data_IF_603893794083
#
_entry.id   IF_603893794083
#
_cell.length_a   1.000
_cell.length_b   1.000
_cell.length_c   1.000
_cell.angle_alpha   90.00
_cell.angle_beta   90.00
_cell.angle_gamma   90.00
#
_symmetry.space_group_name_H-M   'P 1'
#
loop_
_entity.id
_entity.type
_entity.pdbx_description
1 polymer ?
2 non-polymer ?
3 water ?
#
# COMPACT_ATOMS: atom_id res chain seq x y z
N UNK A 1 7.73 4.99 19.74
CA UNK A 1 7.95 4.17 18.52
C UNK A 1 8.76 4.94 17.48
N UNK A 2 9.53 4.22 16.67
CA UNK A 2 10.33 4.85 15.64
C UNK A 2 9.54 4.88 14.34
N UNK A 3 9.79 5.89 13.51
CA UNK A 3 9.07 6.01 12.25
C UNK A 3 9.78 5.22 11.16
N UNK A 4 9.06 4.32 10.51
CA UNK A 4 9.62 3.51 9.44
C UNK A 4 9.65 4.27 8.13
N UNK A 5 10.81 4.34 7.51
CA UNK A 5 10.93 5.03 6.25
C UNK A 5 11.07 3.98 5.15
N UNK A 6 10.27 4.09 4.11
CA UNK A 6 10.34 3.13 3.02
C UNK A 6 10.78 3.83 1.74
N UNK A 7 11.98 3.49 1.27
CA UNK A 7 12.54 4.07 0.07
C UNK A 7 12.08 3.13 -1.04
N UNK A 8 10.95 3.45 -1.67
CA UNK A 8 10.45 2.60 -2.74
C UNK A 8 10.23 3.12 -4.14
N UNK A 9 9.31 2.47 -4.84
CA UNK A 9 8.98 2.84 -6.20
C UNK A 9 9.79 1.95 -7.14
N UNK A 10 10.32 0.86 -6.58
CA UNK A 10 11.14 -0.07 -7.34
C UNK A 10 10.71 -1.55 -7.23
N UNK A 11 9.54 -1.92 -7.76
CA UNK A 11 8.65 -1.01 -8.44
C UNK A 11 7.54 -0.61 -7.47
N UNK A 12 6.58 0.23 -7.89
CA UNK A 12 5.47 0.67 -7.04
C UNK A 12 4.60 -0.42 -6.42
N UNK A 13 4.27 -1.46 -7.18
CA UNK A 13 3.43 -2.52 -6.61
C UNK A 13 4.12 -3.23 -5.45
N UNK A 14 5.41 -3.51 -5.61
CA UNK A 14 6.17 -4.18 -4.56
C UNK A 14 6.23 -3.29 -3.33
N UNK A 15 6.29 -1.99 -3.57
CA UNK A 15 6.35 -1.02 -2.47
C UNK A 15 5.03 -1.02 -1.70
N UNK A 16 3.91 -1.09 -2.43
CA UNK A 16 2.61 -1.10 -1.80
C UNK A 16 2.41 -2.40 -1.02
N UNK A 17 2.95 -3.50 -1.54
CA UNK A 17 2.83 -4.79 -0.88
C UNK A 17 3.61 -4.84 0.43
N UNK A 18 4.80 -4.26 0.45
CA UNK A 18 5.62 -4.27 1.67
C UNK A 18 4.88 -3.51 2.77
N UNK A 19 4.30 -2.37 2.41
CA UNK A 19 3.57 -1.55 3.36
C UNK A 19 2.38 -2.33 3.92
N UNK A 20 1.65 -3.00 3.03
CA UNK A 20 0.49 -3.79 3.45
C UNK A 20 0.90 -4.87 4.43
N UNK A 21 2.00 -5.56 4.14
CA UNK A 21 2.48 -6.61 5.03
C UNK A 21 2.88 -6.04 6.38
N UNK A 22 3.45 -4.83 6.39
CA UNK A 22 3.87 -4.23 7.64
C UNK A 22 2.65 -3.97 8.54
N UNK A 23 1.57 -3.47 7.95
CA UNK A 23 0.36 -3.21 8.72
C UNK A 23 -0.25 -4.50 9.25
N UNK A 24 -0.32 -5.52 8.40
CA UNK A 24 -0.88 -6.82 8.77
C UNK A 24 -0.06 -7.46 9.90
N UNK A 25 1.25 -7.35 9.82
CA UNK A 25 2.14 -7.94 10.82
C UNK A 25 2.24 -7.10 12.09
N UNK A 26 1.58 -5.96 12.11
CA UNK A 26 1.61 -5.09 13.27
C UNK A 26 0.49 -5.40 14.27
N UNK A 27 0.85 -5.78 15.50
CA UNK A 27 -0.15 -6.09 16.53
C UNK A 27 -0.56 -4.80 17.22
N UNK A 28 -1.85 -4.65 17.53
CA UNK A 28 -2.33 -3.44 18.19
C UNK A 28 -3.81 -3.51 18.57
N UNK A 29 -4.17 -2.77 19.61
CA UNK A 29 -5.55 -2.72 20.10
C UNK A 29 -6.30 -1.62 19.36
N UNK A 30 -5.59 -0.52 19.07
CA UNK A 30 -6.16 0.63 18.38
C UNK A 30 -5.13 1.23 17.42
N UNK A 31 -5.61 1.90 16.39
CA UNK A 31 -4.73 2.52 15.39
C UNK A 31 -3.57 3.33 15.98
N UNK A 32 -3.82 4.10 17.03
CA UNK A 32 -2.77 4.90 17.65
C UNK A 32 -1.58 4.10 18.17
N UNK A 33 -1.69 2.77 18.16
CA UNK A 33 -0.60 1.91 18.63
C UNK A 33 0.23 1.38 17.47
N UNK A 34 -0.14 1.80 16.26
CA UNK A 34 0.58 1.38 15.07
C UNK A 34 1.69 2.38 14.85
N UNK A 35 2.83 1.94 14.31
CA UNK A 35 3.95 2.86 14.08
C UNK A 35 3.74 3.78 12.88
N UNK A 36 4.42 4.92 12.92
CA UNK A 36 4.33 5.88 11.83
C UNK A 36 5.14 5.28 10.68
N UNK A 37 4.64 5.47 9.46
CA UNK A 37 5.34 4.95 8.29
C UNK A 37 5.33 6.02 7.20
N UNK A 38 6.52 6.43 6.78
CA UNK A 38 6.64 7.44 5.74
C UNK A 38 7.17 6.71 4.53
N UNK A 39 6.38 6.69 3.46
CA UNK A 39 6.79 6.00 2.24
C UNK A 39 7.03 6.98 1.10
N UNK A 40 8.23 6.93 0.52
CA UNK A 40 8.48 7.82 -0.59
C UNK A 40 8.62 6.89 -1.78
N UNK A 41 7.53 6.78 -2.54
CA UNK A 41 7.46 5.93 -3.72
C UNK A 41 7.97 6.79 -4.86
N UNK A 42 9.23 6.57 -5.25
CA UNK A 42 9.86 7.33 -6.33
C UNK A 42 10.20 6.44 -7.53
N UNK A 43 9.22 6.21 -8.42
CA UNK A 43 9.42 5.37 -9.60
C UNK A 43 10.41 5.89 -10.63
N UNK A 44 10.76 7.17 -10.56
CA UNK A 44 11.70 7.72 -11.53
C UNK A 44 13.16 7.36 -11.29
N UNK A 45 13.41 6.54 -10.28
CA UNK A 45 14.79 6.12 -10.00
C UNK A 45 15.15 5.24 -11.20
N UNK A 46 16.29 5.51 -11.85
CA UNK A 46 16.69 4.70 -13.01
C UNK A 46 16.77 3.22 -12.63
N UNK A 47 16.42 2.33 -13.57
CA UNK A 47 16.47 0.91 -13.28
C UNK A 47 17.83 0.49 -12.74
N UNK A 48 17.82 -0.21 -11.62
CA UNK A 48 19.04 -0.68 -10.98
C UNK A 48 19.80 -1.75 -11.79
N UNK A 49 19.08 -2.74 -12.30
CA UNK A 49 19.72 -3.80 -13.09
C UNK A 49 20.40 -3.27 -14.35
N UNK A 50 19.71 -2.41 -15.08
CA UNK A 50 20.27 -1.84 -16.31
C UNK A 50 21.61 -1.15 -16.05
N UNK A 51 21.73 -0.45 -14.93
CA UNK A 51 23.00 0.21 -14.64
C UNK A 51 24.10 -0.81 -14.37
N UNK A 52 23.77 -1.80 -13.55
CA UNK A 52 24.72 -2.85 -13.20
C UNK A 52 25.22 -3.59 -14.45
N UNK A 53 24.35 -3.72 -15.45
CA UNK A 53 24.71 -4.42 -16.69
C UNK A 53 25.28 -3.47 -17.74
N UNK A 54 25.57 -2.23 -17.34
CA UNK A 54 26.13 -1.25 -18.26
C UNK A 54 25.20 -0.81 -19.38
N UNK A 55 23.90 -0.84 -19.15
CA UNK A 55 22.94 -0.44 -20.18
C UNK A 55 22.02 0.71 -19.75
N UNK A 56 22.39 1.43 -18.70
CA UNK A 56 21.55 2.53 -18.26
C UNK A 56 22.22 3.44 -17.24
N UNK A 57 21.53 4.53 -16.90
CA UNK A 57 22.06 5.49 -15.95
C UNK A 57 22.19 5.00 -14.52
N UNK A 58 23.13 5.61 -13.80
CA UNK A 58 23.44 5.32 -12.40
C UNK A 58 22.26 5.74 -11.53
N UNK A 59 21.70 4.81 -10.74
CA UNK A 59 20.55 5.14 -9.89
C UNK A 59 20.91 5.74 -8.52
N UNK A 60 22.20 5.80 -8.21
CA UNK A 60 22.62 6.35 -6.91
C UNK A 60 22.22 7.79 -6.61
N UNK A 61 22.30 8.69 -7.59
CA UNK A 61 21.90 10.07 -7.29
C UNK A 61 20.45 10.15 -6.83
N UNK A 62 19.57 9.42 -7.50
CA UNK A 62 18.16 9.42 -7.13
C UNK A 62 17.89 8.60 -5.87
N UNK A 63 18.63 7.51 -5.68
CA UNK A 63 18.43 6.69 -4.49
C UNK A 63 18.75 7.54 -3.26
N UNK A 64 19.89 8.22 -3.31
CA UNK A 64 20.34 9.07 -2.22
C UNK A 64 19.40 10.24 -1.98
N UNK A 65 18.91 10.85 -3.06
CA UNK A 65 17.99 11.97 -2.93
C UNK A 65 16.72 11.50 -2.22
N UNK A 66 16.21 10.34 -2.63
CA UNK A 66 15.00 9.80 -2.02
C UNK A 66 15.24 9.51 -0.53
N UNK A 67 16.40 8.97 -0.20
CA UNK A 67 16.71 8.67 1.19
C UNK A 67 16.75 9.97 1.99
N UNK A 68 17.35 11.00 1.41
CA UNK A 68 17.44 12.29 2.08
C UNK A 68 16.06 12.91 2.27
N UNK A 69 15.16 12.68 1.32
CA UNK A 69 13.81 13.22 1.45
C UNK A 69 13.11 12.52 2.62
N UNK A 70 13.36 11.22 2.76
CA UNK A 70 12.75 10.44 3.83
C UNK A 70 13.21 10.97 5.20
N UNK A 71 14.49 11.31 5.27
CA UNK A 71 15.09 11.85 6.49
C UNK A 71 14.41 13.16 6.86
N UNK A 72 14.39 14.09 5.92
CA UNK A 72 13.79 15.40 6.13
C UNK A 72 12.31 15.27 6.47
N UNK A 73 11.67 14.29 5.85
CA UNK A 73 10.25 14.04 6.05
C UNK A 73 9.89 13.49 7.44
N UNK A 74 10.86 12.89 8.14
CA UNK A 74 10.57 12.35 9.46
C UNK A 74 10.92 10.90 9.78
N UNK A 75 11.55 10.19 8.84
CA UNK A 75 11.91 8.80 9.07
C UNK A 75 13.08 8.64 10.05
N UNK A 76 13.01 7.62 10.89
CA UNK A 76 14.06 7.35 11.87
C UNK A 76 15.02 6.28 11.34
N UNK A 77 14.54 5.50 10.38
CA UNK A 77 15.35 4.45 9.76
C UNK A 77 14.71 4.08 8.44
N UNK A 78 15.49 3.49 7.54
CA UNK A 78 14.99 3.12 6.23
C UNK A 78 15.09 1.65 5.86
N UNK A 79 14.09 1.19 5.11
CA UNK A 79 14.03 -0.18 4.62
C UNK A 79 13.80 0.09 3.14
N UNK A 80 14.35 -0.75 2.26
CA UNK A 80 14.21 -0.54 0.83
C UNK A 80 13.75 -1.79 0.09
N UNK A 81 12.47 -1.83 -0.33
CA UNK A 81 11.89 -2.96 -1.05
C UNK A 81 12.40 -3.11 -2.48
N UNK A 82 13.72 -3.26 -2.59
CA UNK A 82 14.37 -3.40 -3.88
C UNK A 82 15.71 -4.10 -3.63
N UNK A 83 15.74 -5.40 -3.90
CA UNK A 83 16.94 -6.21 -3.71
C UNK A 83 18.14 -5.76 -4.54
N UNK A 84 17.92 -5.49 -5.83
CA UNK A 84 19.00 -5.06 -6.70
C UNK A 84 19.62 -3.76 -6.19
N UNK A 85 18.78 -2.85 -5.72
CA UNK A 85 19.25 -1.57 -5.20
C UNK A 85 20.22 -1.76 -4.03
N UNK A 86 20.16 -2.90 -3.36
CA UNK A 86 21.06 -3.13 -2.24
C UNK A 86 22.51 -3.27 -2.72
N UNK A 87 22.70 -3.28 -4.03
CA UNK A 87 24.05 -3.39 -4.58
C UNK A 87 24.76 -2.08 -4.25
N UNK A 88 23.97 -1.06 -3.92
CA UNK A 88 24.52 0.25 -3.58
C UNK A 88 24.16 0.70 -2.18
N UNK A 89 23.78 -0.24 -1.32
CA UNK A 89 23.39 0.10 0.04
C UNK A 89 24.48 0.87 0.78
N UNK A 90 25.74 0.46 0.59
CA UNK A 90 26.84 1.14 1.26
C UNK A 90 27.02 2.57 0.75
N UNK A 91 26.76 2.79 -0.53
CA UNK A 91 26.89 4.13 -1.10
C UNK A 91 25.79 5.03 -0.53
N UNK A 92 24.61 4.46 -0.30
CA UNK A 92 23.51 5.27 0.25
C UNK A 92 23.80 5.58 1.71
N UNK A 93 24.22 4.57 2.46
CA UNK A 93 24.53 4.73 3.88
C UNK A 93 25.55 5.84 4.15
N UNK A 94 26.62 5.84 3.36
CA UNK A 94 27.67 6.84 3.52
C UNK A 94 27.21 8.27 3.26
N UNK A 95 26.14 8.44 2.51
CA UNK A 95 25.63 9.78 2.19
C UNK A 95 24.53 10.30 3.12
N UNK A 96 24.00 9.45 4.00
CA UNK A 96 22.94 9.89 4.89
C UNK A 96 23.25 9.79 6.38
N UNK A 97 22.30 10.23 7.20
CA UNK A 97 22.47 10.20 8.65
C UNK A 97 21.60 9.24 9.45
N UNK A 98 20.77 8.45 8.77
CA UNK A 98 19.93 7.51 9.50
C UNK A 98 20.27 6.10 9.00
N UNK A 99 19.97 5.07 9.80
CA UNK A 99 20.27 3.69 9.42
C UNK A 99 19.38 3.10 8.33
N UNK A 100 19.94 2.12 7.63
CA UNK A 100 19.22 1.43 6.57
C UNK A 100 19.36 -0.03 6.98
N UNK A 101 18.24 -0.68 7.22
CA UNK A 101 18.26 -2.09 7.61
C UNK A 101 18.18 -2.88 6.31
N UNK A 102 19.27 -3.56 5.99
CA UNK A 102 19.35 -4.37 4.78
C UNK A 102 18.46 -5.60 4.70
N UNK A 103 17.74 -5.75 3.59
CA UNK A 103 16.88 -6.90 3.41
C UNK A 103 17.74 -8.14 3.22
N UNK A 104 18.87 -7.95 2.54
CA UNK A 104 19.81 -9.04 2.27
C UNK A 104 20.37 -9.63 3.55
N UNK A 105 20.94 -8.75 4.39
CA UNK A 105 21.51 -9.20 5.65
C UNK A 105 20.47 -9.86 6.57
N UNK A 106 19.31 -9.25 6.72
CA UNK A 106 18.28 -9.84 7.58
C UNK A 106 17.83 -11.19 7.03
N UNK A 107 17.76 -11.31 5.70
CA UNK A 107 17.33 -12.57 5.08
C UNK A 107 18.39 -13.66 5.31
N UNK A 108 19.66 -13.27 5.26
CA UNK A 108 20.74 -14.22 5.46
C UNK A 108 20.67 -14.76 6.89
N UNK A 109 20.43 -13.87 7.86
CA UNK A 109 20.33 -14.28 9.25
C UNK A 109 19.17 -15.25 9.41
N UNK A 110 18.06 -14.98 8.73
CA UNK A 110 16.89 -15.83 8.80
C UNK A 110 17.22 -17.22 8.25
N UNK A 111 17.87 -17.27 7.10
CA UNK A 111 18.24 -18.53 6.48
C UNK A 111 19.18 -19.33 7.40
N UNK A 112 20.15 -18.65 7.99
CA UNK A 112 21.10 -19.30 8.89
C UNK A 112 20.35 -19.93 10.06
N UNK A 113 19.38 -19.20 10.59
CA UNK A 113 18.58 -19.68 11.70
C UNK A 113 17.83 -20.96 11.35
N UNK A 114 17.34 -21.06 10.11
CA UNK A 114 16.61 -22.24 9.70
C UNK A 114 17.54 -23.44 9.58
N UNK A 115 18.82 -23.16 9.32
CA UNK A 115 19.79 -24.25 9.20
C UNK A 115 20.16 -24.66 7.79
N UNK A 116 19.52 -24.05 6.79
CA UNK A 116 19.82 -24.39 5.41
C UNK A 116 21.19 -23.83 5.03
N UNK A 117 21.94 -24.57 4.21
CA UNK A 117 23.26 -24.12 3.79
C UNK A 117 23.31 -23.89 2.28
N UNK A 118 22.17 -24.13 1.62
CA UNK A 118 22.07 -23.94 0.17
C UNK A 118 20.72 -23.33 -0.13
N UNK A 119 20.69 -22.35 -1.03
CA UNK A 119 19.44 -21.69 -1.38
C UNK A 119 19.33 -21.38 -2.87
N UNK A 120 18.13 -21.63 -3.43
CA UNK A 120 17.89 -21.36 -4.83
C UNK A 120 17.47 -19.91 -4.90
N UNK A 121 18.17 -19.11 -5.69
CA UNK A 121 17.84 -17.70 -5.80
C UNK A 121 17.11 -17.21 -7.05
N UNK A 122 15.98 -16.55 -6.82
CA UNK A 122 15.16 -15.99 -7.89
C UNK A 122 15.41 -14.49 -7.71
N UNK A 123 16.12 -13.89 -8.66
CA UNK A 123 16.40 -12.45 -8.57
C UNK A 123 16.73 -11.89 -9.94
N UNK A 124 16.93 -10.57 -10.02
CA UNK A 124 17.25 -9.96 -11.30
C UNK A 124 18.68 -10.37 -11.64
N UNK A 125 19.02 -10.26 -12.92
CA UNK A 125 20.36 -10.60 -13.36
C UNK A 125 21.30 -9.56 -12.74
N UNK A 126 20.75 -8.38 -12.48
CA UNK A 126 21.56 -7.31 -11.89
C UNK A 126 22.02 -7.74 -10.50
N UNK A 127 21.08 -8.25 -9.71
CA UNK A 127 21.39 -8.70 -8.35
C UNK A 127 22.43 -9.81 -8.39
N UNK A 128 22.26 -10.76 -9.31
CA UNK A 128 23.19 -11.88 -9.42
C UNK A 128 24.60 -11.42 -9.84
N UNK A 129 24.68 -10.57 -10.86
CA UNK A 129 25.96 -10.07 -11.33
C UNK A 129 26.72 -9.27 -10.28
N UNK A 130 25.99 -8.43 -9.55
CA UNK A 130 26.59 -7.60 -8.51
C UNK A 130 27.04 -8.44 -7.31
N UNK A 131 26.55 -9.68 -7.23
CA UNK A 131 26.91 -10.56 -6.13
C UNK A 131 26.29 -10.22 -4.79
N UNK A 132 25.24 -9.41 -4.79
CA UNK A 132 24.56 -9.01 -3.56
C UNK A 132 24.33 -10.19 -2.60
N UNK A 133 23.62 -11.21 -3.05
CA UNK A 133 23.36 -12.37 -2.20
C UNK A 133 24.56 -13.27 -1.96
N UNK A 134 25.35 -13.53 -3.00
CA UNK A 134 26.52 -14.39 -2.84
C UNK A 134 27.44 -13.88 -1.74
N UNK A 135 27.78 -12.60 -1.79
CA UNK A 135 28.66 -12.01 -0.79
C UNK A 135 28.09 -12.03 0.63
N UNK A 136 26.83 -11.62 0.78
CA UNK A 136 26.22 -11.61 2.10
C UNK A 136 25.96 -13.00 2.68
N UNK A 137 25.43 -13.90 1.86
CA UNK A 137 25.13 -15.28 2.28
C UNK A 137 26.37 -16.09 2.62
N UNK A 138 27.49 -15.79 1.96
CA UNK A 138 28.73 -16.50 2.21
C UNK A 138 29.17 -16.25 3.64
N UNK A 139 28.90 -15.03 4.13
CA UNK A 139 29.27 -14.65 5.48
C UNK A 139 28.61 -15.61 6.48
N UNK A 140 27.43 -16.11 6.13
CA UNK A 140 26.71 -17.03 7.01
C UNK A 140 26.80 -18.49 6.57
N UNK A 141 27.76 -18.79 5.69
CA UNK A 141 27.95 -20.14 5.20
C UNK A 141 26.89 -20.72 4.27
N UNK A 142 26.12 -19.86 3.61
CA UNK A 142 25.08 -20.35 2.71
C UNK A 142 25.51 -20.23 1.26
N UNK A 143 25.30 -21.29 0.50
CA UNK A 143 25.68 -21.32 -0.91
C UNK A 143 24.48 -20.98 -1.79
N UNK A 144 24.72 -20.11 -2.78
CA UNK A 144 23.69 -19.69 -3.71
C UNK A 144 23.66 -20.46 -5.02
N UNK A 145 22.45 -20.79 -5.47
CA UNK A 145 22.25 -21.51 -6.73
C UNK A 145 21.28 -20.68 -7.54
N UNK A 146 21.66 -20.34 -8.77
CA UNK A 146 20.80 -19.55 -9.64
C UNK A 146 20.48 -20.40 -10.86
N UNK A 147 19.45 -20.01 -11.64
CA UNK A 147 19.12 -20.80 -12.82
C UNK A 147 20.16 -20.60 -13.92
N UNK A 148 20.04 -21.37 -14.99
CA UNK A 148 20.98 -21.26 -16.11
C UNK A 148 20.72 -19.92 -16.79
N UNK A 149 21.58 -19.57 -17.74
CA UNK A 149 21.44 -18.30 -18.46
C UNK A 149 20.10 -18.18 -19.16
N UNK A 150 19.66 -19.25 -19.81
CA UNK A 150 18.39 -19.25 -20.52
C UNK A 150 17.19 -19.19 -19.58
N UNK A 151 17.28 -19.91 -18.46
CA UNK A 151 16.20 -19.94 -17.48
C UNK A 151 16.11 -18.57 -16.80
N UNK A 152 17.26 -17.94 -16.62
CA UNK A 152 17.34 -16.62 -15.97
C UNK A 152 16.64 -15.56 -16.83
N UNK A 153 16.63 -15.78 -18.14
CA UNK A 153 15.98 -14.82 -19.03
C UNK A 153 14.48 -14.90 -18.79
N UNK A 154 13.99 -16.08 -18.40
CA UNK A 154 12.56 -16.24 -18.13
C UNK A 154 12.25 -15.53 -16.81
N UNK A 155 13.24 -15.50 -15.92
CA UNK A 155 13.06 -14.83 -14.63
C UNK A 155 12.94 -13.33 -14.89
N UNK A 156 13.84 -12.79 -15.70
CA UNK A 156 13.82 -11.38 -16.01
C UNK A 156 12.54 -11.00 -16.74
N UNK A 157 12.04 -11.90 -17.59
CA UNK A 157 10.80 -11.63 -18.31
C UNK A 157 9.63 -11.57 -17.33
N UNK A 158 9.59 -12.50 -16.39
CA UNK A 158 8.53 -12.52 -15.41
C UNK A 158 8.49 -11.26 -14.57
N UNK A 159 9.66 -10.74 -14.25
CA UNK A 159 9.79 -9.53 -13.46
C UNK A 159 9.44 -8.25 -14.22
N UNK A 160 10.06 -8.09 -15.39
CA UNK A 160 9.84 -6.91 -16.23
C UNK A 160 8.62 -6.93 -17.17
N UNK A 161 8.51 -7.96 -18.01
CA UNK A 161 7.36 -8.02 -18.91
C UNK A 161 6.13 -8.39 -18.09
N UNK A 162 6.37 -9.05 -16.96
CA UNK A 162 5.29 -9.45 -16.09
C UNK A 162 4.82 -8.48 -15.03
N UNK A 163 5.30 -8.69 -13.81
CA UNK A 163 4.92 -7.85 -12.68
C UNK A 163 5.07 -6.33 -12.87
N UNK A 164 6.26 -5.87 -13.23
CA UNK A 164 6.46 -4.43 -13.42
C UNK A 164 5.58 -3.80 -14.50
N UNK A 165 5.08 -4.61 -15.42
CA UNK A 165 4.23 -4.14 -16.50
C UNK A 165 2.75 -4.30 -16.16
N UNK A 166 2.47 -4.91 -15.00
CA UNK A 166 1.09 -5.11 -14.61
C UNK A 166 0.51 -6.46 -14.99
N UNK A 167 1.28 -7.27 -15.70
CA UNK A 167 0.80 -8.58 -16.11
C UNK A 167 1.26 -9.58 -15.05
N UNK A 168 0.50 -9.70 -13.97
CA UNK A 168 0.83 -10.61 -12.88
C UNK A 168 0.74 -12.08 -13.26
N UNK A 169 -0.17 -12.41 -14.17
CA UNK A 169 -0.35 -13.78 -14.62
C UNK A 169 0.92 -14.30 -15.31
N UNK A 170 1.48 -13.48 -16.19
CA UNK A 170 2.69 -13.84 -16.91
C UNK A 170 3.87 -13.93 -15.95
N UNK A 171 3.98 -12.97 -15.04
CA UNK A 171 5.07 -12.97 -14.09
C UNK A 171 5.06 -14.21 -13.22
N UNK A 172 3.88 -14.54 -12.70
CA UNK A 172 3.71 -15.69 -11.85
C UNK A 172 4.05 -17.00 -12.56
N UNK A 173 3.52 -17.19 -13.76
CA UNK A 173 3.79 -18.41 -14.50
C UNK A 173 5.28 -18.63 -14.80
N UNK A 174 5.98 -17.57 -15.19
CA UNK A 174 7.40 -17.70 -15.49
C UNK A 174 8.28 -17.86 -14.25
N UNK A 175 7.92 -17.18 -13.17
CA UNK A 175 8.70 -17.27 -11.94
C UNK A 175 8.46 -18.60 -11.23
N UNK A 176 7.22 -19.10 -11.30
CA UNK A 176 6.88 -20.37 -10.66
C UNK A 176 7.57 -21.53 -11.37
N UNK A 177 7.65 -21.46 -12.70
CA UNK A 177 8.29 -22.53 -13.46
C UNK A 177 9.78 -22.60 -13.12
N UNK A 178 10.41 -21.44 -13.00
CA UNK A 178 11.85 -21.40 -12.68
C UNK A 178 12.08 -21.87 -11.25
N UNK A 179 11.13 -21.53 -10.36
CA UNK A 179 11.24 -21.92 -8.97
C UNK A 179 11.26 -23.45 -8.89
N UNK A 180 10.35 -24.08 -9.62
CA UNK A 180 10.26 -25.55 -9.63
C UNK A 180 11.52 -26.18 -10.22
N UNK A 181 12.17 -25.48 -11.16
CA UNK A 181 13.38 -26.03 -11.76
C UNK A 181 14.48 -26.05 -10.70
N UNK A 182 14.56 -25.00 -9.90
CA UNK A 182 15.58 -24.94 -8.85
C UNK A 182 15.32 -26.04 -7.82
N UNK A 183 14.05 -26.25 -7.47
CA UNK A 183 13.70 -27.28 -6.49
C UNK A 183 14.14 -28.66 -6.98
N UNK A 184 13.99 -28.91 -8.27
CA UNK A 184 14.37 -30.18 -8.86
C UNK A 184 15.89 -30.40 -8.76
N UNK A 185 16.63 -29.29 -8.70
CA UNK A 185 18.08 -29.35 -8.60
C UNK A 185 18.56 -29.39 -7.15
N UNK A 186 17.66 -29.70 -6.24
CA UNK A 186 18.01 -29.79 -4.84
C UNK A 186 17.98 -28.55 -3.96
N UNK A 187 17.42 -27.45 -4.45
CA UNK A 187 17.35 -26.24 -3.64
C UNK A 187 16.74 -26.62 -2.29
N UNK A 188 17.42 -26.27 -1.20
CA UNK A 188 16.91 -26.59 0.14
C UNK A 188 15.81 -25.62 0.54
N UNK A 189 15.83 -24.45 -0.07
CA UNK A 189 14.84 -23.41 0.18
C UNK A 189 14.92 -22.48 -1.04
N UNK A 190 13.88 -21.68 -1.23
CA UNK A 190 13.84 -20.75 -2.36
C UNK A 190 13.81 -19.33 -1.83
N UNK A 191 14.65 -18.48 -2.41
CA UNK A 191 14.71 -17.09 -1.99
C UNK A 191 14.01 -16.21 -3.02
N UNK A 192 13.04 -15.44 -2.56
CA UNK A 192 12.31 -14.54 -3.45
C UNK A 192 13.21 -13.30 -3.45
N UNK A 193 14.35 -13.43 -4.13
CA UNK A 193 15.33 -12.36 -4.22
C UNK A 193 15.03 -11.10 -5.02
N UNK A 194 13.78 -10.91 -5.40
CA UNK A 194 13.34 -9.75 -6.17
C UNK A 194 11.98 -9.42 -5.58
N UNK A 195 11.74 -8.17 -5.22
CA UNK A 195 10.44 -7.82 -4.63
C UNK A 195 9.25 -8.12 -5.53
N UNK A 196 9.45 -8.17 -6.84
CA UNK A 196 8.33 -8.45 -7.73
C UNK A 196 7.98 -9.94 -7.58
N UNK A 197 8.96 -10.74 -7.19
CA UNK A 197 8.74 -12.18 -7.00
C UNK A 197 7.93 -12.34 -5.71
N UNK A 198 8.26 -11.51 -4.70
CA UNK A 198 7.56 -11.56 -3.42
C UNK A 198 6.08 -11.33 -3.64
N UNK A 199 5.76 -10.48 -4.60
CA UNK A 199 4.40 -10.14 -4.94
C UNK A 199 3.56 -11.27 -5.52
N UNK A 200 4.17 -12.15 -6.31
CA UNK A 200 3.42 -13.25 -6.91
C UNK A 200 3.64 -14.68 -6.40
N UNK A 201 4.69 -14.91 -5.62
CA UNK A 201 4.93 -16.26 -5.11
C UNK A 201 4.56 -16.40 -3.64
N UNK A 202 4.04 -17.57 -3.27
CA UNK A 202 3.64 -17.85 -1.90
C UNK A 202 4.08 -19.26 -1.53
N UNK A 203 4.21 -19.52 -0.23
CA UNK A 203 4.64 -20.83 0.25
C UNK A 203 3.84 -22.00 -0.30
N UNK A 204 2.54 -21.80 -0.57
CA UNK A 204 1.71 -22.86 -1.11
C UNK A 204 2.07 -23.29 -2.53
N UNK A 205 2.92 -22.54 -3.20
CA UNK A 205 3.30 -22.89 -4.56
C UNK A 205 4.55 -23.76 -4.59
N UNK A 206 5.26 -23.82 -3.46
CA UNK A 206 6.49 -24.61 -3.40
C UNK A 206 6.55 -25.85 -2.51
N UNK A 207 7.54 -26.71 -2.77
CA UNK A 207 7.74 -27.94 -2.02
C UNK A 207 8.81 -27.82 -0.94
N UNK A 208 9.49 -26.67 -0.89
CA UNK A 208 10.54 -26.43 0.10
C UNK A 208 10.19 -25.08 0.70
N UNK A 209 10.83 -24.71 1.83
CA UNK A 209 10.50 -23.40 2.43
C UNK A 209 10.81 -22.21 1.53
N UNK A 210 9.87 -21.28 1.48
CA UNK A 210 10.03 -20.07 0.67
C UNK A 210 10.46 -18.97 1.64
N UNK A 211 11.66 -18.45 1.45
CA UNK A 211 12.17 -17.39 2.31
C UNK A 211 11.91 -16.10 1.54
N UNK A 212 11.01 -15.25 2.05
CA UNK A 212 10.70 -14.00 1.36
C UNK A 212 11.29 -12.79 2.09
N UNK A 213 12.34 -12.19 1.49
CA UNK A 213 12.99 -11.01 2.08
C UNK A 213 11.99 -9.93 2.48
N UNK A 214 10.89 -9.83 1.75
CA UNK A 214 9.89 -8.81 2.06
C UNK A 214 9.22 -9.10 3.39
N UNK A 215 8.89 -10.36 3.66
CA UNK A 215 8.26 -10.70 4.93
C UNK A 215 9.28 -10.50 6.04
N UNK A 216 10.52 -10.89 5.77
CA UNK A 216 11.58 -10.76 6.75
C UNK A 216 11.79 -9.31 7.17
N UNK A 217 11.97 -8.42 6.19
CA UNK A 217 12.18 -7.01 6.51
C UNK A 217 10.94 -6.37 7.13
N UNK A 218 9.75 -6.84 6.75
CA UNK A 218 8.53 -6.29 7.30
C UNK A 218 8.51 -6.59 8.81
N UNK A 219 8.85 -7.83 9.17
CA UNK A 219 8.88 -8.24 10.57
C UNK A 219 9.94 -7.47 11.36
N UNK A 220 11.13 -7.37 10.78
CA UNK A 220 12.23 -6.66 11.42
C UNK A 220 11.86 -5.20 11.66
N UNK A 221 11.34 -4.53 10.62
CA UNK A 221 10.95 -3.13 10.71
C UNK A 221 9.92 -2.91 11.83
N UNK A 222 8.92 -3.79 11.88
CA UNK A 222 7.87 -3.68 12.89
C UNK A 222 8.46 -3.85 14.30
N UNK A 223 9.33 -4.82 14.48
CA UNK A 223 9.94 -5.06 15.78
C UNK A 223 10.75 -3.84 16.24
N UNK A 224 11.58 -3.31 15.34
CA UNK A 224 12.41 -2.16 15.66
C UNK A 224 11.57 -0.91 15.95
N UNK A 225 10.59 -0.65 15.09
CA UNK A 225 9.71 0.50 15.26
C UNK A 225 8.93 0.47 16.57
N UNK A 226 8.57 -0.74 17.02
CA UNK A 226 7.80 -0.88 18.25
C UNK A 226 8.59 -1.02 19.54
N UNK A 227 9.73 -1.71 19.51
CA UNK A 227 10.53 -1.90 20.71
C UNK A 227 11.34 -0.68 21.14
N UNK A 228 11.11 0.45 20.49
CA UNK A 228 11.83 1.67 20.83
C UNK A 228 11.17 2.89 20.19
N UNK B 1 4.68 14.76 -14.42
CA UNK B 1 3.63 14.19 -13.54
C UNK B 1 3.62 14.90 -12.20
N UNK B 2 2.52 14.77 -11.46
CA UNK B 2 2.40 15.39 -10.16
C UNK B 2 2.63 14.36 -9.08
N UNK B 3 3.14 14.79 -7.93
CA UNK B 3 3.41 13.87 -6.82
C UNK B 3 2.16 13.78 -5.97
N UNK B 4 1.68 12.55 -5.79
CA UNK B 4 0.49 12.28 -5.00
C UNK B 4 0.87 12.17 -3.53
N UNK B 5 0.21 12.96 -2.69
CA UNK B 5 0.49 12.92 -1.28
C UNK B 5 -0.67 12.27 -0.55
N UNK B 6 -0.39 11.25 0.26
CA UNK B 6 -1.44 10.58 0.99
C UNK B 6 -1.28 10.78 2.49
N UNK B 7 -2.25 11.47 3.08
CA UNK B 7 -2.26 11.75 4.52
C UNK B 7 -3.07 10.59 5.09
N UNK B 8 -2.38 9.60 5.65
CA UNK B 8 -3.09 8.46 6.20
C UNK B 8 -2.86 8.08 7.64
N UNK B 9 -3.10 6.81 7.93
CA UNK B 9 -2.94 6.28 9.27
C UNK B 9 -4.29 6.24 9.96
N UNK B 10 -5.35 6.42 9.18
CA UNK B 10 -6.71 6.42 9.72
C UNK B 10 -7.68 5.50 8.97
N UNK B 11 -7.48 4.18 9.02
CA UNK B 11 -6.37 3.60 9.74
C UNK B 11 -5.28 3.14 8.79
N UNK B 12 -4.24 2.49 9.30
CA UNK B 12 -3.11 1.99 8.50
C UNK B 12 -3.51 1.13 7.29
N UNK B 13 -4.34 0.12 7.53
CA UNK B 13 -4.78 -0.78 6.46
C UNK B 13 -5.45 -0.04 5.30
N UNK B 14 -6.38 0.85 5.63
CA UNK B 14 -7.07 1.61 4.61
C UNK B 14 -6.07 2.43 3.81
N UNK B 15 -5.03 2.91 4.49
CA UNK B 15 -4.01 3.71 3.82
C UNK B 15 -3.21 2.86 2.84
N UNK B 16 -2.87 1.64 3.24
CA UNK B 16 -2.12 0.74 2.38
C UNK B 16 -2.95 0.31 1.18
N UNK B 17 -4.25 0.14 1.39
CA UNK B 17 -5.14 -0.28 0.31
C UNK B 17 -5.26 0.81 -0.75
N UNK B 18 -5.38 2.07 -0.32
CA UNK B 18 -5.51 3.18 -1.25
C UNK B 18 -4.28 3.23 -2.16
N UNK B 19 -3.11 3.08 -1.56
CA UNK B 19 -1.86 3.11 -2.32
C UNK B 19 -1.86 1.98 -3.36
N UNK B 20 -2.24 0.77 -2.94
CA UNK B 20 -2.27 -0.36 -3.85
C UNK B 20 -3.23 -0.12 -5.00
N UNK B 21 -4.41 0.42 -4.69
CA UNK B 21 -5.40 0.70 -5.73
C UNK B 21 -4.87 1.69 -6.76
N UNK B 22 -4.14 2.70 -6.30
CA UNK B 22 -3.58 3.72 -7.19
C UNK B 22 -2.59 3.06 -8.16
N UNK B 23 -1.76 2.16 -7.64
CA UNK B 23 -0.77 1.48 -8.48
C UNK B 23 -1.45 0.62 -9.55
N UNK B 24 -2.41 -0.21 -9.12
CA UNK B 24 -3.12 -1.09 -10.05
C UNK B 24 -3.92 -0.31 -11.09
N UNK B 25 -4.38 0.88 -10.72
CA UNK B 25 -5.15 1.68 -11.65
C UNK B 25 -4.31 2.59 -12.54
N UNK B 26 -2.99 2.53 -12.37
CA UNK B 26 -2.09 3.36 -13.17
C UNK B 26 -1.60 2.56 -14.38
N UNK B 27 -1.90 3.05 -15.59
CA UNK B 27 -1.44 2.33 -16.79
C UNK B 27 0.06 2.58 -16.98
N UNK B 28 0.87 1.56 -16.73
CA UNK B 28 2.30 1.69 -16.88
C UNK B 28 2.92 0.38 -17.37
N UNK B 29 3.88 0.49 -18.30
CA UNK B 29 4.54 -0.68 -18.83
C UNK B 29 5.89 -0.88 -18.15
N UNK B 30 6.28 0.09 -17.34
CA UNK B 30 7.54 0.05 -16.60
C UNK B 30 7.47 0.93 -15.35
N UNK B 31 8.34 0.64 -14.38
CA UNK B 31 8.38 1.40 -13.12
C UNK B 31 8.29 2.91 -13.31
N UNK B 32 9.19 3.46 -14.12
CA UNK B 32 9.25 4.90 -14.40
C UNK B 32 8.00 5.60 -14.90
N UNK B 33 7.00 4.85 -15.34
CA UNK B 33 5.77 5.45 -15.84
C UNK B 33 4.76 5.74 -14.73
N UNK B 34 5.05 5.20 -13.53
CA UNK B 34 4.16 5.40 -12.38
C UNK B 34 4.54 6.74 -11.75
N UNK B 35 3.56 7.47 -11.22
CA UNK B 35 3.86 8.76 -10.60
C UNK B 35 4.38 8.62 -9.17
N UNK B 36 5.06 9.65 -8.70
CA UNK B 36 5.61 9.62 -7.35
C UNK B 36 4.45 9.65 -6.36
N UNK B 37 4.62 8.97 -5.24
CA UNK B 37 3.60 8.93 -4.22
C UNK B 37 4.30 9.07 -2.87
N UNK B 38 3.90 10.07 -2.09
CA UNK B 38 4.50 10.28 -0.77
C UNK B 38 3.39 9.97 0.22
N UNK B 39 3.61 8.97 1.05
CA UNK B 39 2.61 8.59 2.03
C UNK B 39 3.04 8.82 3.45
N UNK B 40 2.20 9.51 4.22
CA UNK B 40 2.56 9.73 5.60
C UNK B 40 1.48 9.06 6.42
N UNK B 41 1.79 7.86 6.86
CA UNK B 41 0.88 7.05 7.66
C UNK B 41 1.12 7.50 9.10
N UNK B 42 0.20 8.29 9.64
CA UNK B 42 0.33 8.78 11.00
C UNK B 42 -0.82 8.29 11.87
N UNK B 43 -0.68 7.11 12.48
CA UNK B 43 -1.71 6.53 13.34
C UNK B 43 -1.93 7.28 14.66
N UNK B 44 -1.04 8.21 14.98
CA UNK B 44 -1.19 8.97 16.23
C UNK B 44 -2.19 10.12 16.14
N UNK B 45 -2.80 10.29 14.98
CA UNK B 45 -3.79 11.36 14.82
C UNK B 45 -4.97 10.98 15.71
N UNK B 46 -5.39 11.88 16.62
CA UNK B 46 -6.51 11.59 17.52
C UNK B 46 -7.74 11.11 16.73
N UNK B 47 -8.55 10.24 17.34
CA UNK B 47 -9.74 9.74 16.68
C UNK B 47 -10.62 10.91 16.27
N UNK B 48 -10.99 10.95 15.00
CA UNK B 48 -11.82 12.03 14.48
C UNK B 48 -13.28 11.94 14.96
N UNK B 49 -13.87 10.76 14.82
CA UNK B 49 -15.25 10.55 15.24
C UNK B 49 -15.41 10.86 16.72
N UNK B 50 -14.50 10.36 17.54
CA UNK B 50 -14.55 10.59 18.99
C UNK B 50 -14.63 12.07 19.32
N UNK B 51 -13.84 12.87 18.63
CA UNK B 51 -13.84 14.32 18.86
C UNK B 51 -15.12 14.98 18.37
N UNK B 52 -15.65 14.48 17.26
CA UNK B 52 -16.87 15.03 16.68
C UNK B 52 -18.11 14.77 17.51
N UNK B 53 -18.25 13.57 18.06
CA UNK B 53 -19.40 13.22 18.88
C UNK B 53 -19.35 13.45 20.38
N UNK B 54 -18.15 13.46 20.97
CA UNK B 54 -18.08 13.68 22.39
C UNK B 54 -16.76 14.16 22.95
N UNK B 55 -16.14 13.31 23.76
CA UNK B 55 -14.85 13.59 24.39
C UNK B 55 -13.80 13.85 23.32
N UNK B 56 -12.84 12.94 23.24
CA UNK B 56 -11.77 13.03 22.26
C UNK B 56 -11.03 14.35 22.07
N UNK B 57 -9.72 14.25 21.98
CA UNK B 57 -8.85 15.40 21.79
C UNK B 57 -9.03 15.89 20.36
N UNK B 58 -8.81 17.18 20.12
CA UNK B 58 -8.95 17.75 18.79
C UNK B 58 -7.91 17.14 17.85
N UNK B 59 -8.34 16.54 16.74
CA UNK B 59 -7.40 15.93 15.79
C UNK B 59 -6.78 16.88 14.78
N UNK B 60 -7.30 18.09 14.67
CA UNK B 60 -6.78 19.05 13.71
C UNK B 60 -5.28 19.34 13.79
N UNK B 61 -4.73 19.56 15.00
CA UNK B 61 -3.29 19.84 15.08
C UNK B 61 -2.45 18.75 14.38
N UNK B 62 -2.77 17.50 14.66
CA UNK B 62 -2.05 16.38 14.06
C UNK B 62 -2.30 16.28 12.55
N UNK B 63 -3.56 16.46 12.15
CA UNK B 63 -3.92 16.39 10.73
C UNK B 63 -3.14 17.42 9.94
N UNK B 64 -3.12 18.65 10.45
CA UNK B 64 -2.40 19.74 9.79
C UNK B 64 -0.89 19.49 9.77
N UNK B 65 -0.35 19.00 10.89
CA UNK B 65 1.08 18.70 11.00
C UNK B 65 1.46 17.72 9.89
N UNK B 66 0.65 16.68 9.74
CA UNK B 66 0.89 15.64 8.73
C UNK B 66 0.81 16.23 7.32
N UNK B 67 -0.22 17.03 7.07
CA UNK B 67 -0.39 17.66 5.75
C UNK B 67 0.81 18.53 5.42
N UNK B 68 1.25 19.33 6.39
CA UNK B 68 2.40 20.21 6.19
C UNK B 68 3.66 19.42 5.88
N UNK B 69 3.80 18.24 6.49
CA UNK B 69 4.98 17.43 6.24
C UNK B 69 4.93 16.96 4.79
N UNK B 70 3.79 16.44 4.37
CA UNK B 70 3.62 15.96 3.00
C UNK B 70 4.00 17.08 2.03
N UNK B 71 3.55 18.30 2.34
CA UNK B 71 3.85 19.44 1.49
C UNK B 71 5.36 19.66 1.48
N UNK B 72 5.97 19.68 2.66
CA UNK B 72 7.41 19.88 2.76
C UNK B 72 8.20 18.79 2.03
N UNK B 73 7.72 17.55 2.09
CA UNK B 73 8.40 16.45 1.43
C UNK B 73 8.28 16.46 -0.09
N UNK B 74 7.34 17.24 -0.63
CA UNK B 74 7.19 17.30 -2.08
C UNK B 74 5.84 17.04 -2.72
N UNK B 75 4.81 16.73 -1.94
CA UNK B 75 3.48 16.47 -2.51
C UNK B 75 2.91 17.67 -3.26
N UNK B 76 2.26 17.39 -4.39
CA UNK B 76 1.65 18.43 -5.21
C UNK B 76 0.20 18.62 -4.80
N UNK B 77 -0.38 17.56 -4.25
CA UNK B 77 -1.77 17.59 -3.80
C UNK B 77 -1.93 16.47 -2.78
N UNK B 78 -2.98 16.54 -1.98
CA UNK B 78 -3.21 15.52 -0.97
C UNK B 78 -4.58 14.86 -1.01
N UNK B 79 -4.59 13.56 -0.72
CA UNK B 79 -5.82 12.77 -0.70
C UNK B 79 -5.79 12.16 0.69
N UNK B 80 -6.95 11.88 1.24
CA UNK B 80 -7.04 11.31 2.59
C UNK B 80 -7.98 10.11 2.66
N UNK B 81 -7.43 8.90 2.83
CA UNK B 81 -8.23 7.67 2.91
C UNK B 81 -8.91 7.45 4.26
N UNK B 82 -9.81 8.36 4.62
CA UNK B 82 -10.55 8.30 5.88
C UNK B 82 -11.81 9.14 5.68
N UNK B 83 -12.93 8.64 6.19
CA UNK B 83 -14.20 9.35 6.05
C UNK B 83 -14.38 10.58 6.94
N UNK B 84 -14.53 10.37 8.24
CA UNK B 84 -14.74 11.47 9.17
C UNK B 84 -13.65 12.54 9.21
N UNK B 85 -12.44 12.19 8.78
CA UNK B 85 -11.34 13.17 8.79
C UNK B 85 -11.71 14.31 7.85
N UNK B 86 -12.56 14.03 6.88
CA UNK B 86 -12.97 15.06 5.94
C UNK B 86 -13.85 16.13 6.57
N UNK B 87 -14.25 15.92 7.82
CA UNK B 87 -15.07 16.91 8.50
C UNK B 87 -14.19 18.14 8.74
N UNK B 88 -12.89 17.95 8.67
CA UNK B 88 -11.94 19.04 8.89
C UNK B 88 -11.11 19.39 7.66
N UNK B 89 -11.62 19.06 6.48
CA UNK B 89 -10.89 19.35 5.25
C UNK B 89 -10.61 20.85 5.05
N UNK B 90 -11.54 21.70 5.47
CA UNK B 90 -11.33 23.14 5.32
C UNK B 90 -10.24 23.66 6.23
N UNK B 91 -10.19 23.13 7.45
CA UNK B 91 -9.18 23.53 8.42
C UNK B 91 -7.79 23.15 7.92
N UNK B 92 -7.68 22.01 7.26
CA UNK B 92 -6.41 21.56 6.75
C UNK B 92 -5.99 22.42 5.55
N UNK B 93 -6.93 22.66 4.63
CA UNK B 93 -6.66 23.47 3.45
C UNK B 93 -6.15 24.86 3.83
N UNK B 94 -6.72 25.44 4.88
CA UNK B 94 -6.31 26.76 5.32
C UNK B 94 -4.88 26.82 5.82
N UNK B 95 -4.39 25.70 6.35
CA UNK B 95 -3.03 25.65 6.86
C UNK B 95 -1.95 25.31 5.85
N UNK B 96 -2.34 24.90 4.65
CA UNK B 96 -1.36 24.55 3.63
C UNK B 96 -1.53 25.31 2.31
N UNK B 97 -0.54 25.17 1.44
CA UNK B 97 -0.57 25.85 0.14
C UNK B 97 -1.02 24.95 -1.00
N UNK B 98 -0.76 23.65 -0.89
CA UNK B 98 -1.18 22.73 -1.95
C UNK B 98 -2.63 22.34 -1.73
N UNK B 99 -3.32 21.92 -2.79
CA UNK B 99 -4.73 21.54 -2.63
C UNK B 99 -4.95 20.15 -2.06
N UNK B 100 -6.12 19.97 -1.47
CA UNK B 100 -6.51 18.70 -0.88
C UNK B 100 -7.75 18.26 -1.64
N UNK B 101 -7.65 17.13 -2.32
CA UNK B 101 -8.76 16.61 -3.10
C UNK B 101 -9.55 15.67 -2.20
N UNK B 102 -10.79 16.06 -1.91
CA UNK B 102 -11.68 15.27 -1.05
C UNK B 102 -12.32 14.04 -1.68
N UNK B 103 -12.21 12.92 -0.97
CA UNK B 103 -12.77 11.65 -1.40
C UNK B 103 -14.30 11.73 -1.37
N UNK B 104 -14.82 12.46 -0.39
CA UNK B 104 -16.27 12.60 -0.25
C UNK B 104 -16.80 13.47 -1.39
N UNK B 105 -16.10 14.56 -1.68
CA UNK B 105 -16.50 15.47 -2.73
C UNK B 105 -16.43 14.82 -4.11
N UNK B 106 -15.35 14.10 -4.37
CA UNK B 106 -15.21 13.44 -5.68
C UNK B 106 -16.30 12.42 -5.88
N UNK B 107 -16.73 11.76 -4.80
CA UNK B 107 -17.78 10.75 -4.92
C UNK B 107 -19.12 11.45 -5.19
N UNK B 108 -19.35 12.58 -4.50
CA UNK B 108 -20.59 13.34 -4.68
C UNK B 108 -20.67 13.80 -6.13
N UNK B 109 -19.53 14.28 -6.63
CA UNK B 109 -19.43 14.77 -8.01
C UNK B 109 -19.73 13.63 -8.99
N UNK B 110 -19.16 12.47 -8.72
CA UNK B 110 -19.38 11.31 -9.58
C UNK B 110 -20.86 10.94 -9.61
N UNK B 111 -21.47 10.86 -8.43
CA UNK B 111 -22.88 10.52 -8.32
C UNK B 111 -23.74 11.51 -9.09
N UNK B 112 -23.42 12.79 -8.94
CA UNK B 112 -24.17 13.83 -9.62
C UNK B 112 -24.04 13.71 -11.14
N UNK B 113 -22.83 13.55 -11.64
CA UNK B 113 -22.61 13.44 -13.08
C UNK B 113 -23.28 12.20 -13.69
N UNK B 114 -23.48 11.16 -12.89
CA UNK B 114 -24.13 9.95 -13.40
C UNK B 114 -25.63 10.24 -13.52
N UNK B 115 -26.02 11.43 -13.07
CA UNK B 115 -27.41 11.83 -13.13
C UNK B 115 -28.29 11.42 -11.96
N UNK B 116 -27.69 10.88 -10.89
CA UNK B 116 -28.47 10.46 -9.73
C UNK B 116 -28.75 11.59 -8.74
N UNK B 117 -29.89 11.49 -8.04
CA UNK B 117 -30.27 12.51 -7.06
C UNK B 117 -30.49 11.95 -5.66
N UNK B 118 -30.46 10.62 -5.53
CA UNK B 118 -30.65 9.97 -4.24
C UNK B 118 -29.68 8.81 -4.15
N UNK B 119 -28.91 8.76 -3.05
CA UNK B 119 -27.93 7.70 -2.85
C UNK B 119 -28.05 7.02 -1.49
N UNK B 120 -27.98 5.69 -1.49
CA UNK B 120 -28.08 4.93 -0.26
C UNK B 120 -26.68 4.74 0.32
N UNK B 121 -26.52 5.08 1.59
CA UNK B 121 -25.21 4.97 2.23
C UNK B 121 -25.07 3.81 3.23
N UNK B 122 -24.09 2.96 2.98
CA UNK B 122 -23.80 1.81 3.84
C UNK B 122 -22.46 2.18 4.43
N UNK B 123 -22.45 2.55 5.71
CA UNK B 123 -21.21 2.93 6.38
C UNK B 123 -21.38 2.70 7.87
N UNK B 124 -20.33 2.95 8.64
CA UNK B 124 -20.41 2.75 10.08
C UNK B 124 -21.30 3.82 10.68
N UNK B 125 -21.82 3.56 11.87
CA UNK B 125 -22.70 4.51 12.54
C UNK B 125 -21.95 5.81 12.82
N UNK B 126 -20.66 5.69 13.12
CA UNK B 126 -19.87 6.87 13.40
C UNK B 126 -19.76 7.78 12.19
N UNK B 127 -19.49 7.18 11.03
CA UNK B 127 -19.37 7.96 9.80
C UNK B 127 -20.69 8.66 9.49
N UNK B 128 -21.80 7.94 9.66
CA UNK B 128 -23.13 8.51 9.40
C UNK B 128 -23.43 9.70 10.32
N UNK B 129 -23.28 9.50 11.62
CA UNK B 129 -23.54 10.57 12.58
C UNK B 129 -22.65 11.80 12.40
N UNK B 130 -21.47 11.61 11.84
CA UNK B 130 -20.57 12.75 11.63
C UNK B 130 -21.18 13.64 10.54
N UNK B 131 -22.02 13.04 9.71
CA UNK B 131 -22.67 13.78 8.64
C UNK B 131 -21.77 14.21 7.50
N UNK B 132 -20.56 13.67 7.43
CA UNK B 132 -19.65 14.06 6.35
C UNK B 132 -20.22 13.81 4.96
N UNK B 133 -20.89 12.68 4.76
CA UNK B 133 -21.47 12.38 3.45
C UNK B 133 -22.69 13.24 3.19
N UNK B 134 -23.54 13.41 4.21
CA UNK B 134 -24.73 14.22 4.05
C UNK B 134 -24.39 15.64 3.59
N UNK B 135 -23.54 16.31 4.36
CA UNK B 135 -23.13 17.67 4.04
C UNK B 135 -22.57 17.87 2.63
N UNK B 136 -21.59 17.06 2.24
CA UNK B 136 -20.99 17.19 0.92
C UNK B 136 -21.89 16.79 -0.26
N UNK B 137 -22.69 15.74 -0.09
CA UNK B 137 -23.58 15.31 -1.17
C UNK B 137 -24.67 16.34 -1.40
N UNK B 138 -25.12 17.00 -0.33
CA UNK B 138 -26.15 18.02 -0.46
C UNK B 138 -25.69 19.16 -1.36
N UNK B 139 -24.42 19.51 -1.25
CA UNK B 139 -23.86 20.59 -2.05
C UNK B 139 -24.00 20.27 -3.54
N UNK B 140 -24.03 18.98 -3.85
CA UNK B 140 -24.17 18.55 -5.25
C UNK B 140 -25.59 18.13 -5.59
N UNK B 141 -26.54 18.53 -4.73
CA UNK B 141 -27.93 18.20 -4.97
C UNK B 141 -28.26 16.72 -4.86
N UNK B 142 -27.49 15.98 -4.07
CA UNK B 142 -27.74 14.56 -3.91
C UNK B 142 -28.21 14.27 -2.49
N UNK B 143 -29.36 13.62 -2.39
CA UNK B 143 -29.99 13.27 -1.11
C UNK B 143 -29.46 11.93 -0.59
N UNK B 144 -28.94 11.93 0.64
CA UNK B 144 -28.42 10.71 1.23
C UNK B 144 -29.54 9.96 1.93
N UNK B 145 -29.49 8.64 1.83
CA UNK B 145 -30.48 7.75 2.42
C UNK B 145 -29.73 6.72 3.26
N UNK B 146 -30.08 6.61 4.54
CA UNK B 146 -29.42 5.63 5.41
C UNK B 146 -30.44 4.72 6.06
N UNK B 147 -30.00 3.57 6.58
CA UNK B 147 -30.95 2.66 7.22
C UNK B 147 -31.46 3.25 8.53
N UNK B 148 -32.48 2.63 9.10
CA UNK B 148 -33.06 3.08 10.35
C UNK B 148 -32.03 2.64 11.40
N UNK B 149 -32.19 3.09 12.64
CA UNK B 149 -31.25 2.72 13.70
C UNK B 149 -31.13 1.21 13.89
N UNK B 150 -32.27 0.52 13.88
CA UNK B 150 -32.26 -0.93 14.05
C UNK B 150 -31.69 -1.65 12.85
N UNK B 151 -31.94 -1.14 11.65
CA UNK B 151 -31.42 -1.77 10.45
C UNK B 151 -29.91 -1.48 10.42
N UNK B 152 -29.52 -0.32 10.93
CA UNK B 152 -28.10 0.06 10.96
C UNK B 152 -27.35 -0.91 11.85
N UNK B 153 -28.05 -1.51 12.82
CA UNK B 153 -27.42 -2.47 13.70
C UNK B 153 -27.03 -3.66 12.86
N UNK B 154 -27.81 -3.94 11.80
CA UNK B 154 -27.51 -5.06 10.92
C UNK B 154 -26.23 -4.73 10.18
N UNK B 155 -26.10 -3.48 9.76
CA UNK B 155 -24.92 -3.02 9.03
C UNK B 155 -23.67 -3.18 9.88
N UNK B 156 -23.68 -2.60 11.07
CA UNK B 156 -22.55 -2.69 11.99
C UNK B 156 -22.19 -4.14 12.29
N UNK B 157 -23.19 -4.97 12.54
CA UNK B 157 -22.96 -6.37 12.83
C UNK B 157 -22.38 -7.04 11.60
N UNK B 158 -22.82 -6.62 10.42
CA UNK B 158 -22.33 -7.20 9.19
C UNK B 158 -20.88 -6.85 8.94
N UNK B 159 -20.50 -5.61 9.27
CA UNK B 159 -19.14 -5.14 9.09
C UNK B 159 -18.17 -5.77 10.08
N UNK B 160 -18.54 -5.78 11.36
CA UNK B 160 -17.68 -6.33 12.40
C UNK B 160 -17.82 -7.84 12.68
N UNK B 161 -18.96 -8.26 13.21
CA UNK B 161 -19.16 -9.67 13.51
C UNK B 161 -19.07 -10.48 12.22
N UNK B 162 -19.42 -9.85 11.11
CA UNK B 162 -19.36 -10.54 9.83
C UNK B 162 -18.06 -10.48 9.07
N UNK B 163 -17.92 -9.47 8.21
CA UNK B 163 -16.72 -9.28 7.39
C UNK B 163 -15.40 -9.18 8.16
N UNK B 164 -15.34 -8.27 9.13
CA UNK B 164 -14.13 -8.10 9.91
C UNK B 164 -13.76 -9.31 10.76
N UNK B 165 -14.74 -10.12 11.13
CA UNK B 165 -14.49 -11.31 11.94
C UNK B 165 -14.23 -12.55 11.09
N UNK B 166 -14.38 -12.42 9.77
CA UNK B 166 -14.15 -13.54 8.88
C UNK B 166 -15.40 -14.29 8.47
N UNK B 167 -16.52 -14.01 9.13
CA UNK B 167 -17.80 -14.66 8.83
C UNK B 167 -18.45 -14.00 7.63
N UNK B 168 -17.91 -14.24 6.44
CA UNK B 168 -18.46 -13.66 5.22
C UNK B 168 -19.93 -13.99 4.96
N UNK B 169 -20.39 -15.13 5.45
CA UNK B 169 -21.79 -15.52 5.25
C UNK B 169 -22.70 -14.55 5.97
N UNK B 170 -22.41 -14.30 7.24
CA UNK B 170 -23.20 -13.38 8.04
C UNK B 170 -23.11 -11.98 7.44
N UNK B 171 -21.89 -11.55 7.15
CA UNK B 171 -21.67 -10.23 6.57
C UNK B 171 -22.46 -9.95 5.32
N UNK B 172 -22.38 -10.86 4.35
CA UNK B 172 -23.09 -10.71 3.10
C UNK B 172 -24.61 -10.59 3.30
N UNK B 173 -25.18 -11.52 4.06
CA UNK B 173 -26.62 -11.51 4.32
C UNK B 173 -27.14 -10.20 4.92
N UNK B 174 -26.45 -9.69 5.93
CA UNK B 174 -26.85 -8.44 6.58
C UNK B 174 -26.66 -7.20 5.70
N UNK B 175 -25.53 -7.11 5.02
CA UNK B 175 -25.28 -5.94 4.17
C UNK B 175 -26.10 -5.96 2.89
N UNK B 176 -26.26 -7.14 2.30
CA UNK B 176 -27.03 -7.28 1.07
C UNK B 176 -28.49 -6.91 1.27
N UNK B 177 -29.12 -7.45 2.33
CA UNK B 177 -30.52 -7.14 2.56
C UNK B 177 -30.67 -5.65 2.88
N UNK B 178 -29.68 -5.05 3.52
CA UNK B 178 -29.78 -3.63 3.83
C UNK B 178 -29.65 -2.83 2.54
N UNK B 179 -28.75 -3.23 1.66
CA UNK B 179 -28.56 -2.53 0.40
C UNK B 179 -29.85 -2.63 -0.44
N UNK B 180 -30.48 -3.80 -0.43
CA UNK B 180 -31.70 -3.96 -1.21
C UNK B 180 -32.86 -3.11 -0.72
N UNK B 181 -33.03 -2.98 0.59
CA UNK B 181 -34.13 -2.16 1.08
C UNK B 181 -33.89 -0.69 0.76
N UNK B 182 -32.62 -0.29 0.71
CA UNK B 182 -32.31 1.11 0.39
C UNK B 182 -32.73 1.31 -1.07
N UNK B 183 -32.55 0.26 -1.87
CA UNK B 183 -32.91 0.31 -3.29
C UNK B 183 -34.42 0.42 -3.41
N UNK B 184 -35.14 -0.36 -2.61
CA UNK B 184 -36.59 -0.35 -2.62
C UNK B 184 -37.11 1.04 -2.25
N UNK B 185 -36.39 1.72 -1.38
CA UNK B 185 -36.80 3.05 -0.97
C UNK B 185 -36.45 4.13 -1.99
N UNK B 186 -35.85 3.74 -3.11
CA UNK B 186 -35.50 4.72 -4.13
C UNK B 186 -34.04 5.05 -4.38
N UNK B 187 -33.12 4.41 -3.69
CA UNK B 187 -31.69 4.67 -3.88
C UNK B 187 -31.28 4.36 -5.33
N UNK B 188 -30.69 5.34 -6.01
CA UNK B 188 -30.26 5.16 -7.40
C UNK B 188 -28.85 4.61 -7.50
N UNK B 189 -28.19 4.46 -6.36
CA UNK B 189 -26.83 3.94 -6.31
C UNK B 189 -26.55 3.63 -4.84
N UNK B 190 -25.60 2.74 -4.60
CA UNK B 190 -25.24 2.36 -3.23
C UNK B 190 -23.80 2.77 -2.97
N UNK B 191 -23.60 3.58 -1.94
CA UNK B 191 -22.27 4.04 -1.58
C UNK B 191 -21.66 3.13 -0.53
N UNK B 192 -20.58 2.46 -0.88
CA UNK B 192 -19.92 1.55 0.04
C UNK B 192 -19.02 2.45 0.89
N UNK B 193 -19.65 3.12 1.88
CA UNK B 193 -18.92 4.02 2.76
C UNK B 193 -17.95 3.39 3.75
N UNK B 194 -17.80 2.07 3.64
CA UNK B 194 -16.91 1.32 4.52
C UNK B 194 -16.20 0.28 3.67
N UNK B 195 -14.87 0.23 3.76
CA UNK B 195 -14.10 -0.74 2.98
C UNK B 195 -14.62 -2.18 3.07
N UNK B 196 -15.04 -2.58 4.27
CA UNK B 196 -15.57 -3.93 4.47
C UNK B 196 -16.73 -4.25 3.54
N UNK B 197 -17.61 -3.27 3.32
CA UNK B 197 -18.76 -3.44 2.46
C UNK B 197 -18.46 -4.09 1.11
N UNK B 198 -17.49 -3.55 0.38
CA UNK B 198 -17.12 -4.08 -0.92
C UNK B 198 -16.60 -5.52 -0.89
N UNK B 199 -16.18 -5.96 0.29
CA UNK B 199 -15.66 -7.33 0.42
C UNK B 199 -16.73 -8.36 0.11
N UNK B 200 -17.93 -8.17 0.66
CA UNK B 200 -19.02 -9.12 0.43
C UNK B 200 -20.12 -8.61 -0.51
N UNK B 201 -20.10 -7.31 -0.80
CA UNK B 201 -21.09 -6.72 -1.69
C UNK B 201 -20.48 -6.41 -3.05
N UNK B 202 -20.93 -7.12 -4.08
CA UNK B 202 -20.43 -6.92 -5.43
C UNK B 202 -21.48 -6.32 -6.34
N UNK B 203 -21.05 -5.68 -7.42
CA UNK B 203 -21.95 -5.05 -8.37
C UNK B 203 -23.00 -6.00 -8.93
N UNK B 204 -22.65 -7.27 -9.14
CA UNK B 204 -23.59 -8.25 -9.68
C UNK B 204 -24.77 -8.54 -8.76
N UNK B 205 -24.63 -8.23 -7.47
CA UNK B 205 -25.69 -8.47 -6.51
C UNK B 205 -26.72 -7.34 -6.48
N UNK B 206 -26.39 -6.21 -7.10
CA UNK B 206 -27.29 -5.07 -7.11
C UNK B 206 -27.78 -4.59 -8.48
N UNK B 207 -28.93 -3.93 -8.48
CA UNK B 207 -29.52 -3.41 -9.71
C UNK B 207 -28.99 -2.02 -10.01
N UNK B 208 -28.56 -1.29 -8.98
CA UNK B 208 -28.04 0.05 -9.16
C UNK B 208 -26.52 0.05 -8.98
N UNK B 209 -25.83 1.07 -9.51
CA UNK B 209 -24.36 1.13 -9.38
C UNK B 209 -23.87 1.10 -7.93
N UNK B 210 -22.83 0.30 -7.70
CA UNK B 210 -22.24 0.17 -6.38
C UNK B 210 -20.98 1.05 -6.46
N UNK B 211 -20.93 2.10 -5.66
CA UNK B 211 -19.78 3.00 -5.69
C UNK B 211 -18.97 3.03 -4.39
N UNK B 212 -17.66 2.79 -4.54
CA UNK B 212 -16.74 2.78 -3.42
C UNK B 212 -15.87 4.03 -3.49
N UNK B 213 -16.04 4.95 -2.54
CA UNK B 213 -15.27 6.21 -2.49
C UNK B 213 -13.75 6.02 -2.61
N UNK B 214 -13.23 4.91 -2.08
CA UNK B 214 -11.79 4.66 -2.15
C UNK B 214 -11.36 4.46 -3.60
N UNK B 215 -12.20 3.80 -4.39
CA UNK B 215 -11.89 3.56 -5.79
C UNK B 215 -11.94 4.89 -6.51
N UNK B 216 -12.93 5.70 -6.17
CA UNK B 216 -13.09 7.01 -6.79
C UNK B 216 -11.89 7.92 -6.55
N UNK B 217 -11.51 8.12 -5.30
CA UNK B 217 -10.37 8.99 -5.02
C UNK B 217 -9.09 8.41 -5.65
N UNK B 218 -8.99 7.09 -5.69
CA UNK B 218 -7.80 6.46 -6.28
C UNK B 218 -7.74 6.83 -7.76
N UNK B 219 -8.89 6.73 -8.43
CA UNK B 219 -8.99 7.04 -9.86
C UNK B 219 -8.68 8.50 -10.15
N UNK B 220 -9.23 9.41 -9.34
CA UNK B 220 -8.99 10.84 -9.54
C UNK B 220 -7.51 11.15 -9.32
N UNK B 221 -6.93 10.58 -8.27
CA UNK B 221 -5.52 10.82 -7.97
C UNK B 221 -4.63 10.46 -9.17
N UNK B 222 -4.88 9.30 -9.77
CA UNK B 222 -4.11 8.87 -10.92
C UNK B 222 -4.25 9.86 -12.08
N UNK B 223 -5.49 10.23 -12.36
CA UNK B 223 -5.78 11.17 -13.43
C UNK B 223 -5.10 12.52 -13.23
N UNK B 224 -5.17 13.05 -12.01
CA UNK B 224 -4.54 14.33 -11.73
C UNK B 224 -3.02 14.19 -11.78
N UNK B 225 -2.51 13.07 -11.26
CA UNK B 225 -1.08 12.82 -11.25
C UNK B 225 -0.50 12.75 -12.66
N UNK B 226 -1.16 11.98 -13.53
CA UNK B 226 -0.70 11.84 -14.90
C UNK B 226 -1.05 13.15 -15.60
N UNK B 227 -1.42 14.11 -14.75
CA UNK B 227 -1.79 15.47 -15.09
C UNK B 227 -3.21 15.83 -15.53
N UNK B 228 -3.85 16.59 -14.64
CA UNK B 228 -5.20 17.12 -14.75
C UNK B 228 -5.31 18.14 -13.62
#
# INVERSE_FOLDING_TARGET
MKTIGILGGMGPLATAELFRRIVIKTPAKRDQEHPKVIIFNNPQIPDRTAYILGKGEDPRPQLIWTAKRLEECGADFIIMPANTAHAFVEDIRKAIKIPIISMIEETAKKVKELGFKKAGLLATTGTIVSGVYEKEFSKYGVEIMTPTEDEQKDVMRGIYEGVKAGNLKLGRELLLKTAKILEERGAECIIAGCTEVSVVLKQDDLKVPLIDPMDVIAEVAVKVALEK
MKTIGILGGMGPLATAELFRRIVIKTPAKRDQEHPKVIIFNNPQIPDRTAYILGKGEDPRPQLIWTAKRLEECGADFIIMPANTAHAFVEDIRKAIKIPIISMIEETAKKVKELGFKKAGLLATTGTIVSGVYEKEFSKYGVEIMTPTEDEQKDVMRGIYEGVKAGNLKLGRELLLKTAKILEERGAECIIAGCTEVSVVLKQDDLKVPLIDPMDVIAEVAVKVALEK
#
